data_IF_494697644131
#
_entry.id   IF_494697644131
#
_cell.length_a   1.000
_cell.length_b   1.000
_cell.length_c   1.000
_cell.angle_alpha   90.00
_cell.angle_beta   90.00
_cell.angle_gamma   90.00
#
_symmetry.space_group_name_H-M   'P 1'
#
loop_
_entity.id
_entity.type
_entity.pdbx_description
1 polymer ?
#
# COMPACT_ATOMS: atom_id res chain seq x y z
N UNK A 1 19.78 -22.46 -32.28
CA UNK A 1 18.59 -22.22 -32.15
C UNK A 1 19.21 -21.86 -30.64
N UNK A 2 18.68 -20.50 -30.58
CA UNK A 2 18.95 -19.42 -29.81
C UNK A 2 17.67 -19.80 -27.71
N UNK A 3 18.22 -20.48 -26.78
CA UNK A 3 17.76 -20.46 -25.92
C UNK A 3 16.97 -19.30 -25.16
N UNK A 4 15.71 -19.07 -25.48
CA UNK A 4 14.72 -18.11 -24.78
C UNK A 4 15.03 -17.73 -23.44
N UNK A 5 15.32 -17.06 -23.45
CA UNK A 5 15.42 -16.90 -21.81
C UNK A 5 14.49 -16.95 -20.78
N UNK A 6 14.20 -17.84 -19.77
CA UNK A 6 12.48 -18.69 -19.47
C UNK A 6 12.30 -17.08 -18.56
N UNK A 7 11.02 -16.83 -18.83
CA UNK A 7 10.25 -15.57 -18.58
C UNK A 7 9.87 -16.17 -17.08
N UNK A 8 10.28 -16.72 -16.33
CA UNK A 8 9.86 -17.24 -14.84
C UNK A 8 10.51 -16.97 -13.81
N UNK A 9 11.37 -15.92 -13.42
CA UNK A 9 12.95 -15.43 -12.59
C UNK A 9 12.55 -14.33 -11.83
N UNK A 10 11.08 -14.20 -11.44
CA UNK A 10 11.14 -12.98 -10.12
C UNK A 10 10.27 -13.42 -9.24
N UNK A 11 10.79 -13.34 -8.13
CA UNK A 11 10.27 -13.57 -6.94
C UNK A 11 9.40 -12.67 -6.31
N UNK A 12 8.23 -12.65 -5.64
CA UNK A 12 7.38 -11.40 -4.49
C UNK A 12 7.61 -11.78 -3.54
N UNK A 13 7.96 -10.13 -3.02
CA UNK A 13 7.71 -9.83 -1.49
C UNK A 13 5.99 -9.05 -1.69
N UNK A 14 5.34 -10.12 -0.55
CA UNK A 14 4.11 -9.13 -0.25
C UNK A 14 4.05 -8.91 1.03
N UNK A 15 4.02 -7.67 1.27
CA UNK A 15 4.04 -6.41 2.59
C UNK A 15 2.75 -6.30 2.50
N UNK A 16 2.77 -6.53 4.15
CA UNK A 16 0.79 -6.03 4.76
C UNK A 16 1.42 -5.27 5.64
N UNK A 17 0.21 -4.07 5.93
CA UNK A 17 0.47 -3.57 7.12
C UNK A 17 -1.49 -3.33 8.03
N UNK A 18 -0.92 -3.45 8.84
CA UNK A 18 -2.37 -3.76 9.44
C UNK A 18 -2.35 -2.64 10.82
N UNK A 19 -3.79 -3.42 11.71
CA UNK A 19 -3.69 -2.83 12.79
C UNK A 19 -5.32 -3.07 13.52
N UNK A 20 -5.89 -2.26 14.53
CA UNK A 20 -7.31 -2.22 15.03
C UNK A 20 -7.92 -0.47 14.73
N UNK A 21 -9.29 -0.84 14.38
CA UNK A 21 -10.06 0.21 14.28
C UNK A 21 -11.13 -0.36 15.45
N UNK A 22 -11.43 0.87 16.24
CA UNK A 22 -12.40 0.82 17.56
C UNK A 22 -11.77 -0.16 18.59
N UNK A 23 -11.92 -0.51 19.82
CA UNK A 23 -12.01 -2.11 20.36
C UNK A 23 -12.53 -3.35 20.18
N UNK A 24 -12.30 -4.14 18.62
CA UNK A 24 -12.26 -5.27 18.09
C UNK A 24 -11.94 -5.29 16.59
N UNK A 25 -12.08 -4.36 15.76
CA UNK A 25 -12.01 -4.78 13.61
C UNK A 25 -10.59 -4.62 13.46
N UNK A 26 -10.26 -5.59 12.81
CA UNK A 26 -9.00 -5.62 12.25
C UNK A 26 -9.20 -4.84 10.67
N UNK A 27 -7.70 -4.00 10.40
CA UNK A 27 -7.44 -3.54 9.03
C UNK A 27 -6.51 -4.07 8.81
N UNK A 28 -6.37 -3.81 7.65
CA UNK A 28 -4.86 -4.69 6.65
C UNK A 28 -5.18 -4.17 5.06
N UNK A 29 -3.72 -3.53 4.89
CA UNK A 29 -3.40 -3.13 3.37
C UNK A 29 -2.33 -3.69 2.87
N UNK A 30 -2.38 -4.11 1.88
CA UNK A 30 -1.53 -4.98 1.10
C UNK A 30 -0.81 -4.00 -0.36
N UNK A 31 0.85 -4.30 0.17
CA UNK A 31 1.69 -3.64 -1.45
C UNK A 31 2.23 -5.04 -1.29
N UNK A 32 2.89 -4.94 -3.10
CA UNK A 32 3.91 -6.27 -3.66
C UNK A 32 4.90 -5.49 -4.10
N UNK A 33 5.92 -6.23 -4.21
CA UNK A 33 7.28 -5.66 -4.67
C UNK A 33 7.55 -7.22 -5.50
N UNK A 34 8.41 -6.96 -6.51
CA UNK A 34 8.85 -7.80 -7.50
C UNK A 34 10.49 -7.68 -6.83
N UNK A 35 11.19 -8.65 -6.75
CA UNK A 35 12.64 -9.45 -6.45
C UNK A 35 13.15 -9.92 -7.65
N UNK A 36 14.22 -9.42 -7.91
CA UNK A 36 15.01 -10.94 -9.02
C UNK A 36 15.99 -11.45 -8.36
N UNK A 37 16.02 -12.67 -8.92
CA UNK A 37 17.08 -13.98 -8.47
C UNK A 37 17.73 -14.21 -6.97
N UNK A 38 16.86 -13.01 -5.75
CA UNK A 38 17.48 -13.62 -4.29
C UNK A 38 16.16 -14.09 -3.83
N UNK A 39 16.27 -14.76 -3.01
CA UNK A 39 15.54 -15.55 -2.18
C UNK A 39 15.72 -15.23 -0.92
N UNK A 40 15.10 -14.29 -0.16
CA UNK A 40 15.32 -13.75 1.48
C UNK A 40 15.18 -14.83 2.08
N UNK A 41 16.01 -14.54 2.87
CA UNK A 41 16.02 -15.27 4.50
C UNK A 41 15.15 -14.73 5.23
N UNK A 42 14.04 -15.58 6.09
CA UNK A 42 13.04 -14.86 7.29
C UNK A 42 13.76 -13.47 8.29
N UNK A 43 15.15 -13.85 8.54
CA UNK A 43 15.69 -13.23 8.96
C UNK A 43 16.21 -11.35 8.49
N UNK A 44 16.66 -12.06 6.94
CA UNK A 44 16.64 -9.94 6.52
C UNK A 44 15.42 -9.74 5.67
N UNK A 45 13.88 -10.28 5.50
CA UNK A 45 12.45 -10.03 6.00
C UNK A 45 12.26 -9.35 6.80
N UNK A 46 12.92 -9.80 8.32
CA UNK A 46 12.66 -9.20 9.40
C UNK A 46 13.31 -7.78 9.84
N UNK A 47 14.65 -7.78 9.27
CA UNK A 47 15.31 -6.58 8.95
C UNK A 47 14.86 -5.27 8.06
N UNK A 48 14.43 -5.98 6.95
CA UNK A 48 13.61 -5.09 5.96
C UNK A 48 12.37 -4.15 7.23
N UNK A 49 11.83 -5.29 7.70
CA UNK A 49 10.12 -4.59 8.11
C UNK A 49 10.66 -3.54 9.18
N UNK A 50 11.87 -3.91 10.14
CA UNK A 50 12.33 -3.31 11.07
C UNK A 50 12.40 -1.56 10.84
N UNK A 51 13.29 -1.66 9.19
CA UNK A 51 13.66 -0.60 8.65
C UNK A 51 12.41 0.24 8.31
N UNK A 52 11.24 -0.58 7.85
CA UNK A 52 9.90 -0.09 7.18
C UNK A 52 9.01 0.10 8.08
N UNK A 53 9.27 -0.25 9.79
CA UNK A 53 8.56 0.27 10.46
C UNK A 53 8.99 1.66 11.05
N UNK A 54 9.79 2.59 11.09
CA UNK A 54 10.60 3.68 10.89
C UNK A 54 9.79 4.44 9.30
N UNK A 55 9.52 4.01 8.62
CA UNK A 55 9.07 4.50 7.17
C UNK A 55 7.21 4.52 7.50
N UNK A 56 6.67 3.59 7.97
CA UNK A 56 5.02 3.29 7.98
C UNK A 56 4.58 4.12 9.52
N UNK A 57 5.76 4.20 10.32
CA UNK A 57 5.07 5.11 11.56
C UNK A 57 4.91 6.51 11.44
N UNK A 58 6.31 7.43 10.35
CA UNK A 58 6.16 8.65 9.52
C UNK A 58 5.40 8.67 8.69
N UNK A 59 5.24 8.09 8.14
CA UNK A 59 3.67 8.33 6.96
C UNK A 59 2.54 8.23 7.62
N UNK A 60 2.47 7.47 9.05
CA UNK A 60 1.30 7.86 9.59
C UNK A 60 1.34 8.67 10.83
N UNK A 61 2.35 9.61 10.77
CA UNK A 61 1.96 10.52 12.24
C UNK A 61 1.36 11.67 10.82
N UNK A 62 1.94 11.07 9.35
CA UNK A 62 1.76 12.47 7.89
C UNK A 62 0.06 11.88 8.23
N UNK A 63 0.42 11.60 6.46
CA UNK A 63 -1.47 11.10 5.82
C UNK A 63 -2.54 10.23 6.52
N UNK A 64 -1.47 9.06 6.97
CA UNK A 64 -2.03 7.92 7.37
C UNK A 64 -3.10 8.04 8.77
N UNK A 65 -2.24 9.01 9.40
CA UNK A 65 -3.09 8.97 10.60
C UNK A 65 -4.04 10.24 10.62
N UNK A 66 -3.73 11.22 9.47
CA UNK A 66 -4.60 12.47 9.47
C UNK A 66 -5.80 12.06 8.51
N UNK A 67 -6.18 11.00 8.28
CA UNK A 67 -7.33 10.44 7.54
C UNK A 67 -8.18 9.44 9.14
N UNK A 68 -7.92 9.14 9.72
CA UNK A 68 -8.40 8.17 10.72
C UNK A 68 -7.86 8.95 12.19
N UNK A 69 -9.11 8.71 13.18
CA UNK A 69 -9.69 8.66 14.38
C UNK A 69 -8.73 8.41 15.19
N UNK A 70 -8.01 8.44 16.42
CA UNK A 70 -7.10 8.37 17.72
C UNK A 70 -7.43 6.72 18.02
N UNK A 71 -9.04 6.05 17.64
CA UNK A 71 -9.31 4.81 18.17
C UNK A 71 -8.64 3.68 16.83
N UNK A 72 -7.87 4.41 15.84
CA UNK A 72 -7.54 3.52 14.93
C UNK A 72 -5.93 3.31 15.25
N UNK A 73 -5.19 2.40 14.99
CA UNK A 73 -3.79 2.01 15.45
C UNK A 73 -3.46 1.20 14.32
N UNK A 74 -2.29 1.54 13.82
CA UNK A 74 -0.92 0.85 13.39
C UNK A 74 -0.54 0.06 13.61
N UNK A 75 -0.46 -1.32 13.99
CA UNK A 75 -0.15 -2.04 15.19
C UNK A 75 0.79 -3.34 14.82
N UNK A 76 0.77 -3.93 13.67
CA UNK A 76 1.71 -4.61 12.54
C UNK A 76 2.21 -4.46 11.18
N UNK A 77 3.59 -4.99 10.87
CA UNK A 77 3.61 -5.06 9.16
C UNK A 77 4.03 -6.48 9.33
N UNK A 78 3.63 -6.88 8.39
CA UNK A 78 3.89 -8.41 7.25
C UNK A 78 4.76 -8.20 6.26
N UNK A 79 5.58 -9.74 6.40
CA UNK A 79 6.00 -9.23 4.76
C UNK A 79 6.13 -11.15 4.39
N UNK A 80 6.13 -11.68 3.41
CA UNK A 80 5.89 -12.50 2.80
C UNK A 80 6.61 -13.03 1.53
N UNK A 81 7.66 -13.93 1.24
CA UNK A 81 8.19 -13.83 0.07
C UNK A 81 8.04 -15.43 -0.85
N UNK A 82 7.56 -15.30 -1.75
CA UNK A 82 6.79 -16.04 -2.95
C UNK A 82 8.16 -16.19 -3.91
N UNK A 83 8.83 -17.34 -3.86
CA UNK A 83 9.50 -17.66 -5.21
C UNK A 83 8.76 -17.71 -6.16
N UNK A 84 9.49 -17.25 -7.87
CA UNK A 84 8.89 -17.34 -8.85
C UNK A 84 8.14 -18.69 -9.27
N UNK A 85 6.39 -18.47 -9.76
CA UNK A 85 5.61 -19.40 -9.86
C UNK A 85 5.39 -20.73 -8.66
N UNK A 86 5.40 -19.95 -7.59
CA UNK A 86 5.37 -20.73 -5.96
C UNK A 86 3.85 -20.41 -5.69
N UNK A 87 2.63 -21.21 -5.10
CA UNK A 87 1.78 -20.44 -4.54
C UNK A 87 1.94 -20.70 -3.06
N UNK A 88 3.00 -20.94 -2.23
CA UNK A 88 3.02 -20.91 -0.97
C UNK A 88 4.59 -20.25 -0.55
N UNK A 89 4.55 -19.20 0.67
CA UNK A 89 5.28 -18.59 0.84
C UNK A 89 6.86 -19.18 1.67
N UNK A 90 7.83 -18.90 0.91
CA UNK A 90 8.98 -19.59 1.61
C UNK A 90 9.98 -19.32 3.35
N UNK A 91 9.03 -17.82 3.14
CA UNK A 91 10.22 -16.64 3.99
C UNK A 91 8.88 -16.05 4.28
N UNK A 92 8.69 -15.90 6.00
CA UNK A 92 7.81 -14.84 6.20
C UNK A 92 8.74 -13.95 7.25
N UNK A 93 7.48 -12.81 7.68
CA UNK A 93 8.32 -11.78 9.00
C UNK A 93 7.17 -11.35 9.67
N UNK A 94 7.33 -10.60 10.69
CA UNK A 94 6.27 -10.14 11.61
C UNK A 94 6.86 -9.15 12.36
N UNK A 95 6.38 -7.59 12.35
CA UNK A 95 6.61 -6.59 13.45
C UNK A 95 5.47 -6.57 13.95
N UNK A 96 5.48 -6.65 15.36
CA UNK A 96 3.73 -6.02 15.85
C UNK A 96 4.29 -5.22 16.83
N UNK A 97 3.18 -4.31 17.91
CA UNK A 97 3.66 -3.50 18.99
C UNK A 97 3.92 -2.13 18.26
N UNK A 98 3.11 -1.84 17.16
CA UNK A 98 4.24 -0.41 16.76
C UNK A 98 3.10 0.70 17.14
N UNK A 99 1.91 0.40 17.64
CA UNK A 99 0.82 1.18 18.01
C UNK A 99 0.61 3.01 17.77
N UNK A 100 0.99 2.72 16.31
CA UNK A 100 0.70 4.07 15.98
C UNK A 100 -0.93 4.78 16.12
N UNK A 101 -1.05 5.61 16.76
CA UNK A 101 -2.91 5.84 16.53
C UNK A 101 -2.95 7.11 15.53
N UNK A 102 -3.96 6.85 15.11
CA UNK A 102 -4.50 8.35 13.94
C UNK A 102 -5.02 9.51 14.82
N UNK A 103 -4.79 10.61 13.87
CA UNK A 103 -4.70 12.28 14.78
C UNK A 103 -6.29 12.81 14.60
N UNK A 104 -6.74 12.57 13.77
CA UNK A 104 -8.12 13.17 13.93
C UNK A 104 -9.28 12.93 14.76
N UNK A 105 -10.53 13.57 14.64
CA UNK A 105 -11.58 13.41 15.79
C UNK A 105 -13.23 13.07 14.60
N UNK A 106 -13.09 13.36 13.72
CA UNK A 106 -14.26 12.77 13.19
C UNK A 106 -14.74 11.25 12.92
N UNK A 107 -16.19 10.96 12.70
CA UNK A 107 -16.90 9.69 13.24
C UNK A 107 -17.10 9.09 12.49
N UNK A 108 -16.49 8.89 11.12
CA UNK A 108 -17.17 7.95 10.33
C UNK A 108 -17.43 6.70 10.03
N UNK A 109 -18.13 5.83 9.67
CA UNK A 109 -18.35 4.48 10.03
C UNK A 109 -16.69 3.85 9.24
N UNK A 110 -16.71 2.53 10.34
CA UNK A 110 -15.25 1.66 10.24
C UNK A 110 -14.98 1.06 8.89
N UNK A 111 -16.11 1.19 8.05
CA UNK A 111 -16.11 0.55 6.45
C UNK A 111 -15.61 1.73 5.49
N UNK A 112 -15.19 3.44 5.92
CA UNK A 112 -15.20 4.19 4.82
C UNK A 112 -13.59 3.98 4.82
N UNK A 113 -13.07 3.92 3.78
CA UNK A 113 -12.11 4.34 3.10
C UNK A 113 -11.39 5.07 2.01
N UNK A 114 -10.20 5.76 1.87
CA UNK A 114 -9.81 6.41 1.05
C UNK A 114 -8.47 5.73 -0.04
N UNK A 115 -9.01 5.63 -0.79
CA UNK A 115 -7.88 4.83 -2.14
C UNK A 115 -7.16 5.30 -2.35
N UNK A 116 -5.74 4.51 -2.88
CA UNK A 116 -4.83 5.07 -3.49
C UNK A 116 -4.64 4.39 -4.76
N UNK A 117 -5.10 4.67 -6.07
CA UNK A 117 -5.00 3.85 -7.05
C UNK A 117 -3.67 4.14 -7.60
N UNK A 118 -2.96 2.71 -7.87
CA UNK A 118 -1.42 2.69 -8.47
C UNK A 118 -1.43 2.24 -9.68
N UNK A 119 -0.52 3.37 -10.51
CA UNK A 119 -0.88 3.73 -11.93
C UNK A 119 0.47 3.48 -11.77
N UNK A 120 0.87 2.21 -13.10
CA UNK A 120 2.15 1.90 -13.62
C UNK A 120 2.48 2.58 -14.98
N UNK A 121 1.70 3.35 -15.50
CA UNK A 121 1.79 4.14 -16.88
C UNK A 121 1.27 3.01 -18.54
N UNK A 122 1.35 1.40 -18.03
CA UNK A 122 0.84 0.86 -18.77
C UNK A 122 -1.05 0.86 -19.22
N UNK A 123 -1.28 0.78 -20.14
CA UNK A 123 -2.80 0.82 -20.31
C UNK A 123 -3.86 -0.62 -19.66
N UNK A 124 -4.50 -0.31 -19.70
CA UNK A 124 -5.61 -1.30 -19.31
C UNK A 124 -5.57 -1.52 -17.45
N UNK A 125 -7.17 -2.21 -17.33
CA UNK A 125 -7.51 -2.23 -15.88
C UNK A 125 -6.82 -3.09 -14.72
N UNK A 126 -6.09 -4.20 -15.21
CA UNK A 126 -5.08 -5.13 -14.75
C UNK A 126 -4.19 -4.56 -14.19
N UNK A 127 -3.41 -3.35 -14.92
CA UNK A 127 -2.23 -3.14 -14.55
C UNK A 127 -2.33 -1.84 -13.73
N UNK A 128 -3.09 -1.65 -12.86
CA UNK A 128 -3.78 -0.28 -12.03
C UNK A 128 -4.00 -1.44 -10.66
N UNK A 129 -3.26 -0.49 -9.64
CA UNK A 129 -3.41 -1.37 -8.18
C UNK A 129 -4.34 -0.59 -7.33
N UNK A 130 -4.94 -0.91 -6.38
CA UNK A 130 -5.60 -0.21 -5.55
C UNK A 130 -5.20 -0.37 -3.79
N UNK A 131 -5.02 0.50 -3.10
CA UNK A 131 -4.74 0.53 -2.02
C UNK A 131 -5.92 1.22 -0.83
N UNK A 132 -6.51 0.64 -0.42
CA UNK A 132 -7.80 1.02 0.56
C UNK A 132 -7.56 1.52 2.03
N UNK A 133 -6.95 2.30 2.17
CA UNK A 133 -6.41 2.97 3.52
C UNK A 133 -7.56 3.29 4.67
N UNK A 134 -7.81 2.61 5.63
CA UNK A 134 -8.91 3.76 6.39
C UNK A 134 -8.71 4.87 6.88
N UNK A 135 -10.28 5.43 6.58
CA UNK A 135 -10.85 7.00 6.84
C UNK A 135 -11.65 7.56 7.85
N UNK A 136 -11.43 6.77 9.24
CA UNK A 136 -12.31 7.09 9.89
C UNK A 136 -12.72 8.04 10.35
N UNK A 137 -11.96 9.04 10.33
CA UNK A 137 -11.28 10.27 11.50
C UNK A 137 -11.45 11.70 10.59
N UNK A 138 -12.20 11.46 9.11
CA UNK A 138 -12.24 12.26 8.08
C UNK A 138 -13.50 13.02 8.62
N UNK A 139 -13.37 14.18 7.30
CA UNK A 139 -15.62 15.04 7.47
C UNK A 139 -15.59 15.35 5.94
N UNK A 140 -16.69 14.98 5.64
CA UNK A 140 -17.09 15.44 4.58
C UNK A 140 -17.98 16.33 4.39
N UNK A 141 -17.32 17.00 3.14
CA UNK A 141 -18.10 18.46 2.28
C UNK A 141 -18.96 18.09 1.70
N UNK A 142 -20.08 18.05 1.09
CA UNK A 142 -20.99 17.56 0.39
C UNK A 142 -20.59 16.28 -0.29
N UNK A 143 -20.43 15.32 0.61
CA UNK A 143 -20.22 14.32 0.17
C UNK A 143 -18.78 13.99 -0.15
N UNK A 144 -17.98 14.66 -0.32
CA UNK A 144 -16.37 14.97 -1.24
C UNK A 144 -15.77 14.42 0.13
N UNK A 145 -14.20 14.53 0.19
CA UNK A 145 -12.76 14.28 0.57
C UNK A 145 -12.80 16.26 0.72
N UNK A 146 -12.10 16.69 0.91
CA UNK A 146 -11.88 18.08 0.70
C UNK A 146 -10.23 17.90 -0.26
N UNK A 147 -10.07 18.98 -1.09
CA UNK A 147 -9.02 18.77 -1.62
C UNK A 147 -7.29 19.12 -1.20
N UNK A 148 -7.53 19.70 -0.33
CA UNK A 148 -6.26 19.96 0.31
C UNK A 148 -5.87 18.15 1.30
N UNK A 149 -6.86 17.61 1.86
CA UNK A 149 -6.92 16.29 2.31
C UNK A 149 -6.36 15.22 1.07
N UNK A 150 -7.47 15.33 0.17
CA UNK A 150 -6.82 14.56 -1.07
C UNK A 150 -5.50 14.71 -1.42
N UNK A 151 -4.98 15.91 -2.12
CA UNK A 151 -3.86 16.63 -2.58
C UNK A 151 -2.54 15.96 -1.45
N UNK A 152 -2.74 16.05 0.22
CA UNK A 152 -1.96 16.09 0.90
C UNK A 152 -1.47 14.30 0.81
N UNK A 153 -2.84 13.55 0.78
CA UNK A 153 -2.74 11.92 0.63
C UNK A 153 -2.19 11.66 -0.18
N UNK A 154 -2.59 11.68 -1.76
CA UNK A 154 -1.84 11.92 -3.00
C UNK A 154 -0.20 11.70 -2.97
N UNK A 155 0.41 12.79 -2.12
CA UNK A 155 1.75 13.26 -2.43
C UNK A 155 2.65 12.11 -1.01
N UNK A 156 1.93 12.30 0.58
CA UNK A 156 2.71 11.42 0.63
C UNK A 156 2.91 9.55 0.94
N UNK A 157 1.06 9.63 0.53
CA UNK A 157 2.02 8.25 0.08
C UNK A 157 2.63 7.66 -1.25
N UNK A 158 2.82 8.59 -2.33
CA UNK A 158 4.14 8.59 -3.34
C UNK A 158 5.01 8.75 -2.47
N UNK A 159 5.25 9.61 -1.63
CA UNK A 159 6.43 9.64 -0.61
C UNK A 159 6.76 8.17 -0.13
N UNK A 160 5.94 7.77 0.84
CA UNK A 160 5.70 6.17 1.26
C UNK A 160 6.81 5.20 0.33
N UNK A 161 5.68 5.46 -1.04
CA UNK A 161 6.14 4.25 -2.20
C UNK A 161 7.82 4.46 -2.50
N UNK A 162 8.01 5.79 -2.87
CA UNK A 162 9.67 6.07 -2.60
C UNK A 162 10.54 5.51 -1.98
N UNK A 163 10.31 5.56 -0.44
CA UNK A 163 11.03 5.41 0.88
C UNK A 163 11.27 3.65 0.82
N UNK A 164 10.15 3.50 0.51
CA UNK A 164 9.94 1.61 0.49
C UNK A 164 11.06 1.45 -1.00
N UNK A 165 10.83 1.75 -2.15
CA UNK A 165 11.76 1.99 -3.22
C UNK A 165 12.89 2.03 -2.77
N UNK A 166 13.44 2.99 -2.14
CA UNK A 166 14.99 2.81 -1.50
C UNK A 166 15.09 1.87 -0.14
N UNK A 167 14.43 0.84 0.30
CA UNK A 167 14.64 -0.20 1.13
C UNK A 167 15.34 -1.43 0.78
N UNK A 168 16.34 -1.87 1.69
CA UNK A 168 16.91 -2.83 0.88
C UNK A 168 16.13 -4.54 1.51
N UNK A 169 16.40 -5.61 0.66
CA UNK A 169 16.20 -6.92 1.32
C UNK A 169 17.15 -7.84 1.25
N UNK A 170 18.14 -7.46 2.10
CA UNK A 170 19.41 -8.42 1.77
C UNK A 170 20.47 -7.43 0.97
N UNK A 171 20.54 -8.24 -0.11
CA UNK A 171 21.53 -7.34 -1.57
C UNK A 171 20.73 -6.72 -2.37
N UNK A 172 19.12 -7.00 -2.29
CA UNK A 172 18.56 -6.28 -3.40
C UNK A 172 17.23 -5.16 -2.81
N UNK A 173 17.23 -4.25 -3.87
CA UNK A 173 16.15 -3.15 -3.45
C UNK A 173 14.62 -3.92 -3.48
N UNK A 174 13.75 -3.42 -2.70
CA UNK A 174 12.30 -3.43 -3.15
C UNK A 174 11.95 -2.57 -3.83
N UNK A 175 11.26 -2.93 -5.29
CA UNK A 175 10.53 -2.11 -6.07
C UNK A 175 8.80 -2.12 -6.10
N UNK A 176 8.13 -1.40 -5.53
CA UNK A 176 7.04 -1.14 -5.26
C UNK A 176 5.97 -1.66 -6.68
N UNK A 177 5.01 -2.40 -6.97
CA UNK A 177 4.69 -3.12 -8.07
C UNK A 177 3.38 -3.00 -7.99
N UNK A 178 2.10 -3.64 -9.49
CA UNK A 178 1.14 -3.93 -9.16
C UNK A 178 1.26 -5.25 -10.05
N UNK A 179 0.89 -6.22 -9.27
CA UNK A 179 0.87 -7.82 -9.80
C UNK A 179 -0.60 -8.11 -10.10
N UNK A 180 -1.10 -8.27 -11.21
CA UNK A 180 -1.83 -8.67 -12.22
C UNK A 180 -2.03 -10.04 -12.36
N UNK A 181 -0.93 -10.82 -12.35
CA UNK A 181 -0.99 -11.90 -11.81
C UNK A 181 0.55 -12.91 -11.71
N UNK A 182 0.18 -14.16 -11.42
CA UNK A 182 1.43 -15.01 -10.77
C UNK A 182 2.36 -15.35 -11.95
N UNK A 183 1.83 -15.28 -12.89
CA UNK A 183 2.69 -15.89 -14.27
C UNK A 183 3.51 -14.71 -15.02
N UNK A 184 3.08 -13.06 -14.19
CA UNK A 184 3.91 -12.26 -15.07
C UNK A 184 5.59 -12.39 -14.81
N UNK A 185 6.50 -12.20 -15.58
CA UNK A 185 7.91 -12.30 -15.53
C UNK A 185 8.12 -10.88 -14.65
N UNK A 186 8.07 -9.82 -15.26
CA UNK A 186 8.17 -8.82 -14.81
C UNK A 186 7.09 -7.72 -14.10
N UNK A 187 6.45 -7.52 -12.98
CA UNK A 187 5.40 -6.87 -12.58
C UNK A 187 6.01 -5.59 -12.53
N UNK A 188 4.80 -4.54 -13.69
CA UNK A 188 5.18 -3.29 -13.78
C UNK A 188 5.18 -2.11 -12.93
N UNK A 189 6.24 -1.88 -12.55
CA UNK A 189 6.70 -0.73 -11.09
C UNK A 189 5.22 0.55 -11.13
N UNK A 190 5.04 0.69 -9.97
CA UNK A 190 4.01 1.93 -9.70
C UNK A 190 4.93 3.15 -9.96
N UNK A 191 4.48 4.19 -10.80
CA UNK A 191 4.92 5.18 -11.27
C UNK A 191 4.13 6.53 -11.10
N UNK A 192 2.98 6.31 -10.36
CA UNK A 192 1.74 7.69 -9.93
C UNK A 192 0.85 7.21 -9.08
N UNK A 193 0.76 7.73 -7.60
CA UNK A 193 -0.04 7.67 -6.78
C UNK A 193 -1.80 8.68 -7.59
N UNK A 194 -2.63 7.75 -7.70
CA UNK A 194 -3.88 8.86 -8.05
C UNK A 194 -4.77 8.54 -6.86
N UNK A 195 -5.69 9.67 -5.86
CA UNK A 195 -6.66 9.62 -4.78
C UNK A 195 -7.49 11.06 -5.35
N UNK A 196 -8.65 9.92 -5.41
CA UNK A 196 -10.08 10.57 -5.66
C UNK A 196 -10.67 11.09 -4.73
N UNK A 197 -11.47 12.60 -4.73
CA UNK A 197 -12.38 12.96 -3.48
C UNK A 197 -13.74 12.20 -2.94
N UNK A 198 -13.68 11.08 -3.63
CA UNK A 198 -14.94 9.83 -3.02
C UNK A 198 -14.53 8.95 -1.59
N UNK A 199 -14.70 9.04 -0.79
CA UNK A 199 -14.45 8.13 -0.13
C UNK A 199 -15.25 6.90 -0.74
N UNK A 200 -14.62 6.11 -0.33
CA UNK A 200 -14.94 4.45 -0.90
C UNK A 200 -15.71 4.03 0.57
N UNK A 201 -17.35 4.25 -0.17
CA UNK A 201 -18.30 3.68 0.67
C UNK A 201 -19.13 2.51 0.43
N UNK A 202 -19.17 1.23 0.97
CA UNK A 202 -19.73 0.71 0.04
C UNK A 202 -20.48 0.32 -0.95
N UNK A 203 -19.77 -0.18 -1.90
CA UNK A 203 -20.28 -1.22 -3.23
C UNK A 203 -21.88 -0.71 -4.37
N UNK A 204 -22.52 -0.26 -3.81
CA UNK A 204 -24.23 0.46 -4.06
C UNK A 204 -24.13 2.21 -4.37
N UNK A 205 -22.95 2.84 -3.32
CA UNK A 205 -23.21 4.33 -3.53
C UNK A 205 -22.36 5.07 -4.76
N UNK A 206 -21.59 4.41 -4.68
CA UNK A 206 -20.22 4.99 -5.68
C UNK A 206 -20.60 5.48 -7.23
N UNK A 207 -21.90 4.70 -7.85
CA UNK A 207 -22.34 4.75 -9.17
C UNK A 207 -23.34 6.35 -9.25
N UNK A 208 -23.58 7.03 -7.74
CA UNK A 208 -24.53 8.24 -8.21
C UNK A 208 -23.55 9.91 -7.69
N UNK A 209 -22.21 9.35 -7.49
CA UNK A 209 -21.71 10.98 -6.63
C UNK A 209 -20.36 10.32 -7.57
N UNK A 210 -19.70 11.54 -8.34
CA UNK A 210 -18.40 12.00 -9.19
C UNK A 210 -17.28 12.47 -8.44
N UNK A 211 -16.04 11.75 -8.29
CA UNK A 211 -15.20 12.81 -7.70
C UNK A 211 -15.20 14.49 -8.12
N UNK A 212 -14.91 15.27 -7.12
CA UNK A 212 -14.80 16.85 -7.44
C UNK A 212 -13.38 17.01 -7.96
N UNK A 213 -12.84 16.48 -6.67
CA UNK A 213 -11.51 16.32 -7.10
C UNK A 213 -10.69 15.21 -6.86
N UNK A 214 -9.62 15.27 -8.08
CA UNK A 214 -8.40 14.04 -8.52
C UNK A 214 -7.03 14.58 -8.48
N UNK A 215 -6.67 13.79 -7.37
CA UNK A 215 -4.87 14.28 -6.89
C UNK A 215 -3.88 13.28 -7.87
N UNK A 216 -2.59 13.47 -8.54
CA UNK A 216 -1.94 12.63 -8.53
C UNK A 216 -0.25 12.89 -8.78
N UNK A 217 0.57 12.15 -8.03
CA UNK A 217 1.56 12.13 -7.30
C UNK A 217 2.55 11.06 -8.20
N UNK A 218 3.72 11.85 -8.45
CA UNK A 218 4.73 11.00 -8.96
C UNK A 218 5.30 10.00 -8.36
N UNK A 219 5.54 8.86 -8.66
CA UNK A 219 6.48 7.69 -7.66
C UNK A 219 7.83 7.75 -8.59
N UNK A 220 8.98 8.38 -8.04
CA UNK A 220 10.35 8.17 -8.71
C UNK A 220 10.35 6.97 -8.76
N UNK A 221 10.87 6.84 -9.85
CA UNK A 221 11.57 5.23 -9.93
C UNK A 221 13.07 4.78 -9.09
#
# INVERSE_FOLDING_TARGET
MATVPNRRQYGRVVLSYGGTIRTGQGWSCTLTSSTAFHVPTAAQLKDMLDTMTGIFVSWWGGSGGQLNSADVVLDDLKAYFYPAGATSATAQAEVTGIAAAGAKTGTMPTQVSLVHTLLTGLPGRHRRGRNYVPATGVSLTNHQLTDALTNTSANTFASLLESLNGTAIGDTFWLTSVSANLAEAAPPTVIQVRVDSEADIQRRRADKVAADFVHAATVPA
#
